data_IF_805235763295
#
_entry.id   IF_805235763295
#
_cell.length_a   1.000
_cell.length_b   1.000
_cell.length_c   1.000
_cell.angle_alpha   90.00
_cell.angle_beta   90.00
_cell.angle_gamma   90.00
#
_symmetry.space_group_name_H-M   'P 1'
#
loop_
_entity.id
_entity.type
_entity.pdbx_description
1 polymer ?
#
# COMPACT_ATOMS: atom_id res chain seq x y z
N UNK A 1 11.02 14.51 5.42
CA UNK A 1 10.31 14.27 4.13
C UNK A 1 8.79 13.95 4.25
N UNK A 2 8.28 14.83 2.93
CA UNK A 2 6.76 15.23 2.56
C UNK A 2 6.14 14.50 1.22
N UNK A 3 5.48 13.76 1.17
CA UNK A 3 5.03 12.85 0.04
C UNK A 3 3.72 13.13 0.16
N UNK A 4 2.91 12.12 -1.29
CA UNK A 4 2.03 12.62 -1.63
C UNK A 4 2.10 11.17 -2.61
N UNK A 5 0.71 11.05 -3.01
CA UNK A 5 0.39 9.48 -3.79
C UNK A 5 0.17 10.12 -5.22
N UNK A 6 0.52 9.60 -6.00
CA UNK A 6 0.66 9.48 -7.53
C UNK A 6 -0.58 10.01 -8.39
N UNK A 7 -1.69 9.44 -7.65
CA UNK A 7 -3.10 9.45 -8.64
C UNK A 7 -4.11 10.21 -7.79
N UNK A 8 -3.29 11.68 -7.27
CA UNK A 8 -4.00 12.81 -7.26
C UNK A 8 -4.49 13.51 -8.77
N UNK A 9 -5.94 14.24 -8.87
CA UNK A 9 -6.39 15.03 -10.01
C UNK A 9 -7.31 13.88 -10.85
N UNK A 10 -6.68 12.58 -10.76
CA UNK A 10 -7.62 11.43 -11.26
C UNK A 10 -8.95 11.82 -11.41
N UNK A 11 -9.86 11.65 -12.79
CA UNK A 11 -10.98 12.16 -12.54
C UNK A 11 -11.86 13.56 -12.77
N UNK A 12 -10.53 14.19 -12.05
CA UNK A 12 -10.85 15.73 -12.45
C UNK A 12 -10.64 16.35 -13.56
N UNK A 13 -10.60 15.76 -14.87
CA UNK A 13 -10.59 16.88 -16.24
C UNK A 13 -9.05 17.24 -16.39
N UNK A 14 -8.58 16.90 -15.16
CA UNK A 14 -6.56 17.46 -15.18
C UNK A 14 -5.94 16.27 -15.93
N UNK A 15 -5.82 16.06 -16.84
CA UNK A 15 -5.27 14.58 -17.80
C UNK A 15 -3.62 15.10 -18.34
N UNK A 16 -3.04 15.07 -16.94
CA UNK A 16 -1.28 15.03 -17.79
C UNK A 16 -0.55 13.87 -17.39
N UNK A 17 0.13 13.62 -18.24
CA UNK A 17 1.27 12.46 -18.09
C UNK A 17 2.04 11.81 -16.94
N UNK A 18 2.09 10.36 -16.62
CA UNK A 18 2.73 10.37 -15.65
C UNK A 18 3.69 11.02 -15.39
N UNK A 19 5.13 11.20 -16.41
CA UNK A 19 5.94 11.65 -16.27
C UNK A 19 6.32 12.90 -15.77
N UNK A 20 5.17 13.76 -16.54
CA UNK A 20 4.70 15.25 -15.66
C UNK A 20 4.49 15.46 -14.76
N UNK A 21 3.37 14.19 -14.19
CA UNK A 21 2.73 14.41 -12.97
C UNK A 21 4.01 14.29 -11.45
N UNK A 22 4.72 13.38 -12.05
CA UNK A 22 5.96 13.10 -11.12
C UNK A 22 7.24 14.57 -11.16
N UNK A 23 7.34 15.58 -12.28
CA UNK A 23 7.94 16.58 -12.32
C UNK A 23 7.19 18.07 -11.66
N UNK A 24 6.16 17.89 -11.50
CA UNK A 24 4.68 18.61 -10.74
C UNK A 24 4.91 18.46 -9.42
N UNK A 25 4.87 17.38 -8.92
CA UNK A 25 5.57 16.26 -7.25
C UNK A 25 6.49 17.06 -7.16
N UNK A 26 7.41 16.83 -7.77
CA UNK A 26 8.73 17.33 -7.44
C UNK A 26 8.97 18.86 -7.54
N UNK A 27 8.48 19.98 -8.58
CA UNK A 27 8.57 21.32 -8.40
C UNK A 27 7.35 21.73 -7.32
N UNK A 28 6.61 21.22 -6.70
CA UNK A 28 5.55 21.56 -5.74
C UNK A 28 6.15 21.28 -4.32
N UNK A 29 7.40 20.83 -4.31
CA UNK A 29 8.76 20.85 -2.88
C UNK A 29 7.83 19.58 -2.52
N UNK A 30 7.58 18.38 -2.73
CA UNK A 30 7.26 16.93 -2.43
C UNK A 30 9.03 16.01 -2.12
N UNK A 31 8.71 15.72 -1.13
CA UNK A 31 10.43 15.21 -1.53
C UNK A 31 9.91 13.07 -2.08
N UNK A 32 8.95 12.71 -1.83
CA UNK A 32 9.16 11.66 -2.25
C UNK A 32 7.17 11.36 -2.52
N UNK A 33 7.23 10.53 -3.26
CA UNK A 33 6.06 9.93 -3.70
C UNK A 33 5.55 8.23 -3.09
N UNK A 34 4.19 7.79 -3.15
CA UNK A 34 3.76 6.91 -2.35
C UNK A 34 2.66 6.77 -3.99
N UNK A 35 3.40 5.18 -4.64
CA UNK A 35 2.30 4.38 -6.02
C UNK A 35 1.57 3.91 -5.84
N UNK A 36 0.35 3.94 -6.54
CA UNK A 36 -0.73 3.07 -6.91
C UNK A 36 -0.26 1.80 -7.31
N UNK A 37 -0.24 0.47 -6.82
CA UNK A 37 0.34 0.03 -7.61
C UNK A 37 -0.84 -0.85 -8.24
N UNK A 38 -1.60 -1.06 -9.00
CA UNK A 38 -2.13 -1.75 -9.92
C UNK A 38 -2.36 -0.59 -11.52
N UNK A 39 -3.20 -1.49 -12.21
CA UNK A 39 -3.48 -0.80 -13.50
C UNK A 39 -5.20 -0.18 -12.93
N UNK A 40 -5.61 0.86 -11.70
CA UNK A 40 -6.49 1.22 -11.41
C UNK A 40 -6.29 2.62 -11.67
N UNK A 41 -6.89 3.24 -11.57
CA UNK A 41 -7.19 4.81 -11.60
C UNK A 41 -7.01 5.39 -13.18
N UNK A 42 -7.08 4.90 -14.07
CA UNK A 42 -6.55 4.81 -15.47
C UNK A 42 -5.07 4.98 -15.60
N UNK A 43 -4.23 4.17 -15.07
CA UNK A 43 -2.81 4.29 -14.73
C UNK A 43 -2.56 3.05 -16.04
N UNK A 44 -3.60 1.99 -16.49
CA UNK A 44 -3.25 0.88 -17.25
C UNK A 44 -2.21 0.20 -17.05
N UNK A 45 -1.77 -0.78 -17.30
CA UNK A 45 -0.83 -1.37 -17.77
C UNK A 45 0.50 -1.31 -17.90
N UNK A 46 1.77 -1.40 -17.10
CA UNK A 46 3.37 -0.44 -17.12
C UNK A 46 3.77 0.69 -15.67
N UNK A 47 2.62 0.34 -14.65
CA UNK A 47 2.62 0.64 -13.75
C UNK A 47 3.96 0.72 -13.30
N UNK A 48 5.14 -0.41 -12.99
CA UNK A 48 5.93 -0.06 -12.53
C UNK A 48 7.04 0.53 -13.29
N UNK A 49 6.75 1.27 -14.90
CA UNK A 49 7.84 2.27 -14.99
C UNK A 49 7.66 3.40 -14.13
N UNK A 50 6.50 3.66 -13.19
CA UNK A 50 6.73 4.67 -12.49
C UNK A 50 7.45 5.40 -11.50
N UNK A 51 8.24 3.92 -11.11
CA UNK A 51 9.55 4.24 -10.17
C UNK A 51 10.32 4.61 -10.74
N UNK A 52 10.80 4.21 -12.07
CA UNK A 52 11.57 4.98 -12.86
C UNK A 52 11.42 6.40 -13.07
N UNK A 53 10.28 6.69 -13.07
CA UNK A 53 9.74 8.04 -13.89
C UNK A 53 9.91 8.83 -12.27
N UNK A 54 9.66 8.59 -11.27
CA UNK A 54 9.54 9.57 -10.27
C UNK A 54 10.81 9.43 -9.68
N UNK A 55 11.73 8.50 -9.69
CA UNK A 55 13.19 8.52 -9.63
C UNK A 55 13.95 9.51 -10.35
N UNK A 56 13.50 9.58 -11.68
CA UNK A 56 14.37 10.70 -12.54
C UNK A 56 13.58 11.78 -12.24
N UNK A 57 12.40 12.13 -11.87
CA UNK A 57 12.21 13.02 -11.19
C UNK A 57 12.85 13.71 -9.94
N UNK A 58 13.63 13.36 -9.63
CA UNK A 58 14.08 13.28 -8.29
C UNK A 58 13.25 13.18 -6.74
N UNK A 59 12.26 11.73 -7.04
CA UNK A 59 11.64 11.93 -5.86
C UNK A 59 11.81 10.84 -5.79
N UNK A 60 12.05 10.40 -3.80
CA UNK A 60 12.32 8.83 -3.45
C UNK A 60 10.82 8.05 -3.37
N UNK A 61 10.76 6.78 -4.01
CA UNK A 61 9.42 6.16 -3.52
C UNK A 61 9.34 5.68 -2.21
N UNK A 62 8.70 5.94 -1.22
CA UNK A 62 8.36 5.88 -0.15
C UNK A 62 7.72 4.23 0.40
N UNK A 63 6.41 3.99 -0.97
CA UNK A 63 5.74 3.04 -0.52
C UNK A 63 4.85 2.78 -1.85
N UNK A 64 4.36 1.42 -1.59
CA UNK A 64 3.52 1.06 -2.74
C UNK A 64 2.57 0.62 -2.79
N UNK A 65 1.28 1.24 -2.56
CA UNK A 65 0.06 0.88 -2.28
C UNK A 65 -0.71 -0.80 -3.13
N UNK A 66 -1.12 -1.71 -3.14
CA UNK A 66 -1.46 -2.76 -3.00
C UNK A 66 -2.99 -2.71 -3.36
N UNK A 67 -3.16 -3.21 -4.73
CA UNK A 67 -4.85 -3.44 -5.06
C UNK A 67 -5.78 -3.23 -3.88
N UNK A 68 -6.69 -2.98 -4.05
CA UNK A 68 -7.90 -3.06 -3.35
C UNK A 68 -9.31 -3.30 -3.59
N UNK A 69 -9.95 -4.30 -4.61
CA UNK A 69 -10.63 -3.98 -5.14
C UNK A 69 -11.08 -5.58 -4.92
N UNK A 70 -10.41 -6.02 -4.19
CA UNK A 70 -10.60 -7.87 -3.89
C UNK A 70 -10.32 -8.22 -2.45
N UNK A 71 -9.77 -6.95 -1.28
CA UNK A 71 -9.67 -7.12 -0.43
C UNK A 71 -10.12 -8.20 0.80
N UNK A 72 -11.57 -7.89 0.40
CA UNK A 72 -12.41 -8.49 1.51
C UNK A 72 -12.31 -9.86 1.37
N UNK A 73 -12.01 -10.75 -0.04
CA UNK A 73 -11.81 -11.85 -0.13
C UNK A 73 -10.51 -12.87 0.65
N UNK A 74 -9.85 -12.36 1.33
CA UNK A 74 -8.68 -12.67 2.09
C UNK A 74 -9.15 -13.59 2.88
N UNK A 75 -9.75 -13.43 3.58
CA UNK A 75 -10.85 -14.72 4.76
C UNK A 75 -11.14 -15.60 3.53
N UNK A 76 -11.44 -15.56 2.48
CA UNK A 76 -11.92 -16.82 1.77
C UNK A 76 -11.10 -17.98 1.11
N UNK A 77 -11.40 -19.27 1.84
CA UNK A 77 -11.08 -20.81 1.78
C UNK A 77 -11.55 -21.10 0.25
N UNK A 78 -10.72 -20.13 -1.34
CA UNK A 78 -10.84 -20.81 -2.43
C UNK A 78 -10.36 -19.73 -3.46
N UNK A 79 -10.34 -19.80 -4.88
CA UNK A 79 -9.66 -19.29 -5.93
C UNK A 79 -9.52 -17.56 -5.55
N UNK A 80 -10.40 -16.97 -5.26
CA UNK A 80 -10.50 -15.79 -4.94
C UNK A 80 -9.96 -15.12 -3.93
N UNK A 81 -10.02 -16.38 -2.70
CA UNK A 81 -8.93 -15.57 -1.50
C UNK A 81 -7.47 -15.61 -2.14
N UNK A 82 -7.38 -16.97 -2.01
CA UNK A 82 -6.10 -17.26 -2.85
C UNK A 82 -5.36 -16.12 -3.79
N UNK A 83 -6.32 -15.86 -4.90
CA UNK A 83 -5.84 -14.43 -5.50
C UNK A 83 -5.36 -13.39 -4.80
N UNK A 84 -6.09 -13.07 -4.05
CA UNK A 84 -5.84 -12.12 -3.23
C UNK A 84 -4.33 -12.28 -2.42
N UNK A 85 -4.38 -13.09 -2.14
CA UNK A 85 -3.00 -13.18 -1.31
C UNK A 85 -2.12 -13.38 -2.16
N UNK A 86 -1.61 -14.03 -3.23
CA UNK A 86 -0.67 -14.20 -4.13
C UNK A 86 -0.66 -12.98 -4.90
N UNK A 87 -1.22 -11.42 -4.99
CA UNK A 87 -1.02 -10.44 -5.53
C UNK A 87 -0.50 -9.83 -4.62
N UNK A 88 -0.89 -9.82 -3.27
CA UNK A 88 0.03 -9.13 -2.03
C UNK A 88 1.44 -9.83 -1.85
N UNK A 89 1.40 -11.22 -2.30
CA UNK A 89 2.59 -12.18 -2.12
C UNK A 89 3.87 -11.38 -3.49
N UNK A 90 3.27 -11.29 -4.40
CA UNK A 90 4.27 -10.19 -5.53
C UNK A 90 3.86 -8.98 -5.27
N UNK A 91 3.20 -8.25 -4.93
CA UNK A 91 3.70 -6.42 -3.80
C UNK A 91 4.99 -6.75 -3.44
N UNK A 92 5.09 -7.42 -2.39
CA UNK A 92 6.46 -7.85 -1.96
C UNK A 92 7.44 -8.27 -2.39
N UNK A 93 7.37 -8.88 -3.54
CA UNK A 93 8.50 -8.96 -4.20
C UNK A 93 8.79 -8.04 -5.35
N UNK A 94 7.58 -7.17 -5.90
CA UNK A 94 8.22 -5.97 -6.46
C UNK A 94 8.70 -4.91 -5.81
N UNK A 95 8.43 -4.82 -4.22
CA UNK A 95 9.26 -3.91 -3.46
C UNK A 95 10.66 -4.01 -3.23
N UNK A 96 11.03 -5.41 -3.08
CA UNK A 96 12.37 -5.84 -3.42
C UNK A 96 13.11 -5.62 -4.96
N UNK A 97 12.43 -5.76 -5.46
CA UNK A 97 13.21 -5.90 -7.34
C UNK A 97 13.29 -4.19 -7.20
N UNK A 98 12.71 -3.22 -7.03
CA UNK A 98 11.88 -2.09 -7.10
C UNK A 98 12.84 -1.14 -6.02
N UNK A 99 13.33 -1.64 -5.19
CA UNK A 99 13.84 -1.57 -3.83
C UNK A 99 13.37 0.17 -3.48
N UNK A 100 11.98 -0.27 -2.80
CA UNK A 100 10.86 0.15 -2.49
C UNK A 100 10.37 -0.54 -0.78
N UNK A 101 10.92 0.44 0.17
CA UNK A 101 11.10 -0.27 1.56
C UNK A 101 9.42 -0.41 1.77
N UNK A 102 8.40 -0.30 1.63
CA UNK A 102 7.35 -0.18 2.86
C UNK A 102 5.95 -0.95 1.15
N UNK A 103 4.98 -1.41 1.58
CA UNK A 103 4.05 -2.04 1.06
C UNK A 103 3.16 -1.27 1.83
N UNK A 104 1.73 -0.49 1.39
CA UNK A 104 0.44 -0.56 1.99
C UNK A 104 -0.69 -1.38 1.32
N UNK A 105 -1.11 -2.08 2.66
CA UNK A 105 -2.23 -3.16 2.39
C UNK A 105 -3.58 -2.71 3.02
N UNK A 106 -5.11 -2.22 2.00
CA UNK A 106 -6.53 -2.37 2.46
C UNK A 106 -6.73 -4.13 3.39
N UNK A 107 -6.76 -3.67 4.49
CA UNK A 107 -7.58 -5.19 5.53
C UNK A 107 -8.90 -5.28 4.74
N UNK A 108 -9.76 -6.62 4.74
CA UNK A 108 -11.14 -6.57 4.80
C UNK A 108 -11.91 -5.68 5.84
N UNK A 109 -13.22 -4.89 4.60
CA UNK A 109 -13.88 -4.34 6.02
C UNK A 109 -14.37 -5.25 6.81
N UNK A 110 -14.75 -4.52 8.13
CA UNK A 110 -15.47 -5.23 9.27
C UNK A 110 -16.66 -6.01 8.86
N UNK A 111 -17.40 -5.85 7.63
CA UNK A 111 -18.35 -6.95 7.73
C UNK A 111 -17.56 -8.48 7.37
N UNK A 112 -16.71 -8.57 6.52
CA UNK A 112 -15.63 -9.42 6.39
C UNK A 112 -14.51 -9.60 7.18
N UNK A 113 -15.19 -10.18 8.21
CA UNK A 113 -14.22 -10.30 9.40
C UNK A 113 -13.02 -11.38 9.23
N UNK A 114 -11.89 -10.83 9.38
CA UNK A 114 -10.57 -11.72 9.56
C UNK A 114 -11.30 -13.58 10.53
N UNK A 115 -10.98 -14.69 9.71
CA UNK A 115 -11.31 -15.74 9.99
C UNK A 115 -9.78 -16.66 10.36
N UNK A 116 -9.59 -17.52 10.68
CA UNK A 116 -8.10 -18.40 10.53
C UNK A 116 -6.83 -18.64 8.98
N UNK A 117 -8.12 -18.46 7.94
CA UNK A 117 -7.38 -18.26 6.50
C UNK A 117 -6.85 -16.93 6.06
N UNK A 118 -7.37 -16.43 6.65
CA UNK A 118 -7.14 -14.74 6.29
C UNK A 118 -5.81 -14.13 7.68
N UNK A 119 -6.00 -14.64 8.66
CA UNK A 119 -5.00 -14.74 9.80
C UNK A 119 -3.54 -15.26 9.10
N UNK A 120 -4.01 -16.66 8.98
CA UNK A 120 -2.78 -17.35 8.00
C UNK A 120 -2.14 -17.01 6.77
N UNK A 121 -2.96 -16.06 6.08
CA UNK A 121 -2.11 -15.50 4.78
C UNK A 121 -1.51 -14.17 5.27
N UNK A 122 -1.90 -13.98 6.12
CA UNK A 122 -1.28 -12.35 6.77
C UNK A 122 -0.13 -12.97 7.42
N UNK A 123 -0.25 -13.91 8.43
CA UNK A 123 1.63 -14.38 8.57
C UNK A 123 2.32 -14.61 7.86
N UNK A 124 1.76 -15.21 7.13
CA UNK A 124 2.98 -15.54 5.92
C UNK A 124 3.37 -14.47 5.13
N UNK A 125 2.34 -13.52 4.41
CA UNK A 125 2.90 -12.25 3.98
C UNK A 125 3.71 -11.54 4.81
N UNK A 126 3.91 -11.63 6.42
CA UNK A 126 4.69 -10.17 7.03
C UNK A 126 6.01 -11.20 7.31
N UNK A 127 6.08 -12.86 7.61
CA UNK A 127 6.91 -13.22 7.70
C UNK A 127 7.73 -13.34 6.17
N UNK A 128 6.96 -13.02 4.93
CA UNK A 128 7.76 -13.33 3.58
C UNK A 128 8.29 -11.61 3.26
N UNK A 129 7.53 -10.65 3.85
CA UNK A 129 7.97 -9.18 3.78
C UNK A 129 9.56 -9.24 4.53
N UNK A 130 9.29 -9.23 6.07
CA UNK A 130 10.36 -10.02 6.77
C UNK A 130 11.28 -10.07 6.22
N UNK A 131 11.54 -11.36 5.58
CA UNK A 131 12.76 -12.15 5.36
C UNK A 131 13.27 -11.28 3.92
N UNK A 132 12.59 -10.21 3.59
CA UNK A 132 13.05 -9.22 2.57
C UNK A 132 13.22 -7.81 3.18
N UNK A 133 13.20 -7.86 4.58
CA UNK A 133 13.45 -6.34 4.81
C UNK A 133 12.13 -5.47 4.35
N UNK A 134 11.11 -5.62 4.01
CA UNK A 134 10.20 -5.01 3.43
C UNK A 134 9.09 -4.64 4.09
N UNK A 135 9.01 -3.65 4.84
CA UNK A 135 8.25 -3.14 6.05
C UNK A 135 6.54 -3.10 5.07
N UNK A 136 5.04 -4.05 5.91
CA UNK A 136 3.77 -4.09 5.66
C UNK A 136 3.19 -2.84 6.93
N UNK A 137 2.42 -2.10 5.88
CA UNK A 137 1.66 -1.29 6.40
C UNK A 137 -0.08 -1.44 6.17
N UNK A 138 -0.54 -1.32 7.82
CA UNK A 138 -1.83 -1.80 7.25
C UNK A 138 -3.04 -0.34 7.32
N UNK A 139 -3.41 0.08 5.69
CA UNK A 139 -4.88 0.73 6.17
C UNK A 139 -5.86 0.01 6.42
N UNK A 140 -7.01 0.36 7.60
CA UNK A 140 -8.19 0.53 7.94
C UNK A 140 -9.33 1.82 7.04
N UNK A 141 -10.31 0.97 6.30
CA UNK A 141 -10.72 1.40 5.60
C UNK A 141 -12.33 2.58 6.59
N UNK A 142 -13.09 1.91 6.68
CA UNK A 142 -14.38 2.28 7.65
C UNK A 142 -14.21 2.22 9.22
N UNK A 143 -14.07 1.08 9.35
CA UNK A 143 -13.87 0.21 10.86
C UNK A 143 -13.01 0.02 11.12
N UNK A 144 -12.62 -0.53 12.45
CA UNK A 144 -11.18 -1.23 13.06
C UNK A 144 -11.02 -2.08 13.94
N UNK A 145 -12.09 -3.25 13.26
CA UNK A 145 -12.33 -4.63 14.41
C UNK A 145 -11.18 -5.38 13.28
N UNK A 146 -11.36 -5.52 11.88
CA UNK A 146 -10.02 -6.32 11.75
C UNK A 146 -8.66 -5.79 11.55
N UNK A 147 -8.22 -4.40 12.19
CA UNK A 147 -7.20 -3.63 12.61
C UNK A 147 -6.92 -4.59 13.70
N UNK A 148 -8.08 -4.53 14.69
CA UNK A 148 -7.95 -4.51 16.31
C UNK A 148 -7.09 -6.15 16.25
N UNK A 149 -7.25 -6.97 15.60
CA UNK A 149 -6.99 -8.41 15.39
C UNK A 149 -5.70 -8.50 15.03
N UNK A 150 -5.40 -7.80 13.82
CA UNK A 150 -4.23 -7.67 13.34
C UNK A 150 -2.93 -7.26 14.44
N UNK A 151 -3.44 -6.35 15.37
CA UNK A 151 -2.23 -5.73 16.09
C UNK A 151 -2.46 -6.70 17.63
N UNK A 152 -3.36 -6.94 17.79
CA UNK A 152 -3.07 -8.05 19.12
C UNK A 152 -2.45 -9.69 18.63
N UNK A 153 -2.66 -9.63 17.09
CA UNK A 153 -2.24 -11.19 17.16
C UNK A 153 -0.63 -10.74 16.47
N UNK A 154 -0.29 -9.85 15.99
CA UNK A 154 0.69 -9.92 15.19
C UNK A 154 1.96 -8.42 16.49
N UNK A 155 1.41 -7.90 17.52
CA UNK A 155 2.51 -7.26 18.34
C UNK A 155 2.76 -6.04 17.60
N UNK A 156 1.97 -5.67 16.00
CA UNK A 156 2.67 -5.09 15.35
C UNK A 156 2.67 -3.38 16.12
N UNK A 157 3.68 -2.87 15.86
CA UNK A 157 4.03 -1.30 16.02
C UNK A 157 3.73 -0.44 14.79
N UNK A 158 3.13 -0.53 13.85
CA UNK A 158 2.42 -0.05 12.89
C UNK A 158 0.99 0.08 12.26
N UNK A 159 0.62 1.46 12.26
CA UNK A 159 -0.81 1.58 11.83
C UNK A 159 -0.75 2.94 10.74
N UNK A 160 -1.35 2.83 9.83
CA UNK A 160 -1.43 4.18 8.82
C UNK A 160 -3.06 3.62 9.67
N UNK A 161 -3.46 4.61 10.20
CA UNK A 161 -4.90 5.11 10.53
C UNK A 161 -5.51 5.73 9.32
N UNK A 162 -6.29 5.97 8.26
CA UNK A 162 -7.01 6.96 7.57
C UNK A 162 -8.34 7.15 9.29
N UNK A 163 -8.03 8.46 8.80
CA UNK A 163 -9.08 9.65 9.50
C UNK A 163 -10.03 10.28 8.71
N UNK A 164 -11.34 10.15 8.96
CA UNK A 164 -12.53 10.34 7.72
C UNK A 164 -12.43 11.59 7.25
N UNK A 165 -11.50 12.50 7.53
CA UNK A 165 -11.02 13.69 7.35
C UNK A 165 -10.26 13.74 6.24
N UNK A 166 -10.18 14.29 5.18
CA UNK A 166 -8.88 13.80 3.87
C UNK A 166 -7.74 15.02 4.31
N UNK A 167 -8.14 16.05 5.22
CA UNK A 167 -6.58 16.85 5.14
C UNK A 167 -5.16 16.28 6.12
N UNK A 168 -5.49 15.36 6.90
CA UNK A 168 -4.50 14.55 7.99
C UNK A 168 -4.44 13.50 7.71
N UNK A 169 -3.19 13.28 7.25
CA UNK A 169 -2.49 12.13 7.04
C UNK A 169 -1.59 11.94 8.07
N UNK A 170 -1.72 10.81 9.05
CA UNK A 170 -0.01 10.97 10.16
C UNK A 170 0.24 10.03 10.25
N UNK A 171 1.12 9.26 9.18
CA UNK A 171 1.91 8.19 9.15
C UNK A 171 3.15 8.36 10.56
N UNK A 172 2.42 7.43 11.30
CA UNK A 172 3.44 6.96 12.55
C UNK A 172 4.30 6.03 12.27
N UNK A 173 5.58 6.45 12.11
CA UNK A 173 6.61 5.02 11.79
C UNK A 173 7.14 5.15 13.26
N UNK A 174 7.30 3.94 13.98
CA UNK A 174 7.72 3.50 15.45
C UNK A 174 8.70 2.72 14.91
N UNK A 175 9.98 2.69 15.03
CA UNK A 175 10.90 1.30 14.56
C UNK A 175 11.05 1.08 16.43
N UNK A 176 10.39 -0.45 16.84
CA UNK A 176 11.65 -0.79 18.17
C UNK A 176 12.70 -1.26 17.41
N UNK A 177 13.44 -0.35 18.28
CA UNK A 177 14.91 -1.41 19.24
C UNK A 177 15.06 -2.44 19.34
N UNK A 178 15.62 -3.84 18.88
CA UNK A 178 15.57 -5.21 19.53
C UNK A 178 16.81 -4.59 20.71
#
# INVERSE_FOLDING_TARGET
MTGIYDCFGYGSGYDVSFEERYKLIRKSGFDCVMLWWSNQFGRGDGYQEDVRLARRAGLFVENIHAPVHEQNNLSLDNLSGEGVFQSYLQCVADCCEYDIPTMVIHLPNDNNPLNQTGIRRLAELINKAEQKNIQIAFENLSNIKNLKIVLNKFYLTFIAVRQENPTKFHTCTKRLEK
#
